data_IF_653872138065
#
_entry.id   IF_653872138065
#
_cell.length_a   1.000
_cell.length_b   1.000
_cell.length_c   1.000
_cell.angle_alpha   90.00
_cell.angle_beta   90.00
_cell.angle_gamma   90.00
#
_symmetry.space_group_name_H-M   'P 1'
#
loop_
_entity.id
_entity.type
_entity.pdbx_description
1 polymer ?
#
# COMPACT_ATOMS: atom_id res chain seq x y z
N UNK A 1 -0.29 -11.79 -4.37
CA UNK A 1 0.42 -10.25 -3.38
C UNK A 1 -1.13 -9.21 -3.30
N UNK A 2 -1.94 -10.11 -4.11
CA UNK A 2 -3.15 -9.07 -3.49
C UNK A 2 -3.66 -9.53 -2.53
N UNK A 3 -4.01 -11.23 -2.09
CA UNK A 3 -4.75 -11.76 -0.97
C UNK A 3 -3.64 -11.52 0.13
N UNK A 4 -2.43 -11.42 0.02
CA UNK A 4 -1.99 -11.00 1.71
C UNK A 4 -1.94 -9.46 1.78
N UNK A 5 -1.86 -8.74 1.05
CA UNK A 5 -2.47 -7.15 1.45
C UNK A 5 -3.91 -7.10 2.37
N UNK A 6 -4.88 -7.87 1.28
CA UNK A 6 -6.41 -8.19 2.03
C UNK A 6 -6.30 -8.57 3.40
N UNK A 7 -5.49 -9.48 3.54
CA UNK A 7 -5.62 -10.15 5.03
C UNK A 7 -4.35 -9.49 5.82
N UNK A 8 -3.52 -8.75 5.30
CA UNK A 8 -2.37 -7.74 6.47
C UNK A 8 -3.87 -6.58 6.84
N UNK A 9 -4.73 -5.95 5.85
CA UNK A 9 -5.20 -4.93 6.17
C UNK A 9 -6.44 -5.34 6.78
N UNK A 10 -7.09 -6.50 7.00
CA UNK A 10 -7.91 -6.81 7.88
C UNK A 10 -7.86 -7.15 8.88
N UNK A 11 -6.52 -7.56 9.09
CA UNK A 11 -5.71 -7.80 10.61
C UNK A 11 -5.13 -6.66 11.34
N UNK A 12 -4.94 -5.99 10.38
CA UNK A 12 -4.28 -4.15 11.23
C UNK A 12 -5.72 -3.37 11.19
N UNK A 13 -6.80 -3.64 10.56
CA UNK A 13 -7.83 -3.25 11.08
C UNK A 13 -9.28 -3.38 12.54
N UNK A 14 -8.36 -5.10 12.56
CA UNK A 14 -8.72 -5.65 14.19
C UNK A 14 -7.85 -4.98 15.14
N UNK A 15 -7.09 -4.80 14.67
CA UNK A 15 -5.74 -4.07 15.72
C UNK A 15 -6.06 -2.50 16.16
N UNK A 16 -6.17 -1.66 15.22
CA UNK A 16 -6.56 -0.61 15.17
C UNK A 16 -7.89 -0.37 15.21
N UNK A 17 -8.99 -0.58 15.11
CA UNK A 17 -9.98 -0.23 15.71
C UNK A 17 -10.78 0.54 14.46
N UNK A 18 -11.43 1.40 14.83
CA UNK A 18 -11.78 2.52 14.03
C UNK A 18 -10.96 4.09 13.52
N UNK A 19 -9.37 3.53 13.56
CA UNK A 19 -8.53 4.26 13.07
C UNK A 19 -8.64 4.29 11.55
N UNK A 20 -7.72 5.05 11.19
CA UNK A 20 -7.48 5.25 9.57
C UNK A 20 -6.67 4.06 9.02
N UNK A 21 -7.02 3.83 7.86
CA UNK A 21 -6.04 2.59 7.22
C UNK A 21 -5.28 3.25 6.15
N UNK A 22 -4.06 3.42 6.38
CA UNK A 22 -3.24 4.11 5.26
C UNK A 22 -2.37 2.61 4.34
N UNK A 23 -2.81 2.18 3.21
CA UNK A 23 -2.18 1.83 2.75
C UNK A 23 -0.89 1.92 1.64
N UNK A 24 0.45 1.57 2.16
CA UNK A 24 1.43 1.90 1.08
C UNK A 24 1.56 -0.10 0.18
N UNK A 25 1.34 0.78 -1.22
CA UNK A 25 1.02 -0.56 -2.20
C UNK A 25 1.55 -0.49 -3.65
N UNK A 26 2.17 -1.31 -4.02
CA UNK A 26 3.20 -1.30 -5.45
C UNK A 26 4.25 -2.03 -5.71
N UNK A 27 5.43 -1.39 -6.17
CA UNK A 27 6.46 -1.78 -6.48
C UNK A 27 7.35 -1.79 -6.36
N UNK A 28 9.18 -2.18 -5.64
CA UNK A 28 10.13 -1.15 -5.44
C UNK A 28 11.35 -1.60 -6.20
N UNK A 29 11.97 -0.69 -7.31
CA UNK A 29 12.57 -1.34 -8.58
C UNK A 29 12.41 -2.22 -9.80
N UNK A 30 13.16 -2.20 -10.63
CA UNK A 30 12.78 -3.08 -11.67
C UNK A 30 13.09 -4.46 -11.32
N UNK A 31 11.53 -4.83 -11.46
CA UNK A 31 11.72 -6.32 -11.41
C UNK A 31 11.68 -7.75 -12.47
N UNK A 32 12.85 -8.44 -11.94
CA UNK A 32 12.80 -9.73 -12.50
C UNK A 32 11.69 -10.62 -13.58
N UNK A 33 11.18 -10.78 -11.86
CA UNK A 33 9.85 -11.28 -12.14
C UNK A 33 8.60 -9.92 -12.48
N UNK A 34 7.58 -10.69 -12.74
CA UNK A 34 6.45 -9.72 -12.99
C UNK A 34 5.97 -8.90 -11.50
N UNK A 35 6.29 -7.47 -11.82
CA UNK A 35 5.78 -6.77 -10.51
C UNK A 35 4.71 -6.87 -9.65
N UNK A 36 4.44 -5.72 -8.95
CA UNK A 36 2.43 -5.78 -8.72
C UNK A 36 1.74 -5.08 -9.76
N UNK A 37 1.27 -6.18 -10.66
CA UNK A 37 0.82 -5.81 -11.66
C UNK A 37 -0.86 -4.77 -11.41
N UNK A 38 -0.73 -3.54 -11.94
CA UNK A 38 -1.77 -2.75 -11.70
C UNK A 38 -3.06 -2.85 -11.39
N UNK A 39 -3.64 -4.29 -12.07
CA UNK A 39 -5.25 -4.38 -12.14
C UNK A 39 -5.19 -5.32 -10.61
N UNK A 40 -4.60 -5.58 -9.95
CA UNK A 40 -4.00 -6.75 -8.62
C UNK A 40 -4.04 -5.52 -7.61
N UNK A 41 -3.11 -4.34 -8.01
CA UNK A 41 -3.18 -3.34 -7.01
C UNK A 41 -4.64 -2.39 -7.46
N UNK A 42 -5.24 -2.23 -8.20
CA UNK A 42 -6.49 -1.62 -8.15
C UNK A 42 -7.61 -2.26 -7.20
N UNK A 43 -7.69 -4.09 -7.73
CA UNK A 43 -8.64 -4.61 -6.86
C UNK A 43 -8.10 -4.79 -5.50
N UNK A 44 -6.88 -4.99 -4.78
CA UNK A 44 -6.31 -4.55 -3.49
C UNK A 44 -6.92 -3.22 -2.91
N UNK A 45 -7.00 -2.29 -3.67
CA UNK A 45 -7.68 -1.30 -3.34
C UNK A 45 -8.66 -0.81 -2.88
N UNK A 46 -9.84 -1.41 -4.14
CA UNK A 46 -10.75 -1.50 -4.10
C UNK A 46 -11.85 -2.30 -3.19
N UNK A 47 -10.85 -3.37 -2.81
CA UNK A 47 -11.50 -4.67 -1.85
C UNK A 47 -11.04 -3.63 -0.14
N UNK A 48 -10.09 -3.48 -0.09
CA UNK A 48 -8.82 -2.99 0.75
C UNK A 48 -10.16 -1.75 1.90
N UNK A 49 -10.37 -0.78 0.88
CA UNK A 49 -10.76 0.15 0.92
C UNK A 49 -10.25 1.28 2.07
N UNK A 50 -8.79 1.36 1.74
CA UNK A 50 -8.26 2.09 2.73
C UNK A 50 -8.27 3.66 2.57
N UNK A 51 -8.63 4.34 3.52
CA UNK A 51 -8.80 5.89 4.17
C UNK A 51 -7.48 7.01 2.93
N UNK A 52 -6.41 6.55 2.78
CA UNK A 52 -5.41 6.99 2.15
C UNK A 52 -4.83 5.88 1.04
N UNK A 53 -3.81 6.13 -0.18
CA UNK A 53 -3.25 5.25 -0.55
C UNK A 53 -2.12 5.93 -1.23
N UNK A 54 -1.02 5.43 -0.74
CA UNK A 54 0.61 5.85 -1.20
C UNK A 54 0.76 4.57 -1.89
N UNK A 55 1.45 4.90 -3.21
CA UNK A 55 1.99 3.70 -4.81
C UNK A 55 3.15 4.10 -4.73
N UNK A 56 3.82 2.87 -4.46
CA UNK A 56 5.22 2.81 -4.83
C UNK A 56 5.11 2.13 -6.04
N UNK A 57 6.29 2.70 -7.38
CA UNK A 57 6.41 2.78 -8.40
C UNK A 57 5.42 3.39 -9.68
N UNK A 58 5.47 3.06 -10.78
CA UNK A 58 4.72 4.14 -11.68
C UNK A 58 3.34 2.61 -12.21
N UNK A 59 2.08 3.84 -11.67
CA UNK A 59 1.00 3.37 -11.80
C UNK A 59 -0.02 5.10 -11.79
N UNK A 60 0.34 5.17 -13.35
CA UNK A 60 -0.26 6.35 -13.98
C UNK A 60 -1.77 6.42 -13.91
N UNK A 61 -2.44 5.22 -14.06
CA UNK A 61 -4.08 4.92 -14.24
C UNK A 61 -4.63 4.91 -12.86
N UNK A 62 -3.81 4.84 -11.54
CA UNK A 62 -4.44 4.47 -10.29
C UNK A 62 -4.42 5.59 -9.35
N UNK A 63 -5.12 5.78 -8.68
CA UNK A 63 -5.07 7.22 -8.11
C UNK A 63 -4.51 6.99 -6.49
N UNK A 64 -3.27 7.90 -6.20
CA UNK A 64 -2.89 7.86 -5.49
C UNK A 64 -1.85 8.83 -5.00
N UNK A 65 -1.10 8.73 -3.81
CA UNK A 65 0.28 9.97 -3.48
C UNK A 65 1.51 8.97 -4.05
N UNK A 66 1.97 9.34 -5.40
CA UNK A 66 3.16 8.54 -5.74
C UNK A 66 4.21 8.65 -4.17
N UNK A 67 5.16 7.81 -3.98
CA UNK A 67 6.19 7.50 -4.06
C UNK A 67 7.32 6.72 -5.16
N UNK A 68 8.67 7.28 -4.41
CA UNK A 68 9.59 6.39 -5.29
C UNK A 68 9.82 5.37 -5.12
N UNK A 69 10.48 4.91 -3.33
CA UNK A 69 10.49 3.89 -3.26
C UNK A 69 9.83 3.48 -1.55
N UNK A 70 10.07 2.30 -0.90
CA UNK A 70 9.03 1.57 -0.12
C UNK A 70 9.41 2.83 1.14
N UNK A 71 10.72 2.83 1.44
CA UNK A 71 10.93 4.05 2.45
C UNK A 71 9.99 5.10 2.92
N UNK A 72 10.45 5.63 1.64
CA UNK A 72 9.71 7.12 1.03
C UNK A 72 7.87 7.12 1.17
N UNK A 73 7.47 5.47 0.67
CA UNK A 73 6.35 5.52 0.97
C UNK A 73 5.43 5.41 2.55
N UNK A 74 6.35 4.69 3.18
CA UNK A 74 6.38 4.42 4.91
C UNK A 74 6.38 5.98 5.24
N UNK A 75 7.22 6.71 5.15
CA UNK A 75 7.38 7.99 5.71
C UNK A 75 5.77 8.94 5.60
N UNK A 76 5.69 8.84 4.45
CA UNK A 76 4.15 9.68 3.67
C UNK A 76 3.14 8.71 4.58
N UNK A 77 3.10 7.48 4.20
CA UNK A 77 1.68 7.31 5.65
C UNK A 77 2.39 7.26 6.67
N UNK A 78 3.38 7.77 7.41
CA UNK A 78 3.72 7.64 8.83
C UNK A 78 2.83 9.35 9.41
N UNK A 79 3.69 10.22 8.46
CA UNK A 79 2.63 11.83 8.33
C UNK A 79 1.54 11.82 8.25
N UNK A 80 0.60 10.90 7.49
CA UNK A 80 -0.67 11.00 7.27
C UNK A 80 -1.88 10.44 8.14
N UNK A 81 -0.63 9.24 9.16
CA UNK A 81 -1.43 8.72 9.78
C UNK A 81 -1.42 9.80 11.79
N UNK A 82 -0.11 10.22 11.23
CA UNK A 82 -0.63 11.78 12.93
C UNK A 82 -0.79 11.18 14.11
N UNK A 83 0.18 10.26 14.20
CA UNK A 83 -0.11 9.43 15.71
C UNK A 83 -0.70 8.29 15.78
N UNK A 84 -1.90 7.98 14.84
CA UNK A 84 -3.21 7.02 14.94
C UNK A 84 -3.45 6.40 13.38
N UNK A 85 -4.09 5.22 14.02
CA UNK A 85 -4.41 4.51 13.14
C UNK A 85 -3.28 3.40 12.48
N UNK A 86 -3.68 2.84 11.41
CA UNK A 86 -2.55 1.43 10.54
C UNK A 86 -2.17 1.96 9.94
N UNK A 87 -0.98 1.39 9.40
CA UNK A 87 -0.18 1.54 8.04
C UNK A 87 0.24 -0.03 7.70
N UNK A 88 -0.51 -0.03 6.25
CA UNK A 88 -0.17 -1.63 5.62
C UNK A 88 1.34 -1.51 4.58
N UNK A 89 2.04 -2.14 4.20
CA UNK A 89 3.22 -2.30 3.72
C UNK A 89 2.94 -2.92 2.72
N UNK A 90 2.55 -3.18 1.35
CA UNK A 90 1.84 -4.00 0.42
C UNK A 90 3.15 -3.54 -0.81
N UNK A 91 4.40 -3.63 -0.67
CA UNK A 91 5.26 -3.28 -1.27
C UNK A 91 6.24 -4.64 -1.86
N UNK A 92 6.02 -5.04 -3.40
CA UNK A 92 6.89 -6.04 -3.71
C UNK A 92 8.58 -5.36 -3.89
N UNK A 93 9.32 -5.88 -3.41
CA UNK A 93 10.98 -5.96 -3.78
C UNK A 93 12.24 -7.06 -4.12
N UNK A 94 12.71 -6.42 -4.54
CA UNK A 94 13.65 -7.50 -4.95
C UNK A 94 14.66 -7.25 -4.35
N UNK A 95 16.05 -8.34 -3.72
CA UNK A 95 17.23 -8.33 -4.08
C UNK A 95 17.93 -8.76 -4.80
#
# INVERSE_FOLDING_TARGET
CRETAVAAAAYARALAGSGPLILVIGTEGQTICEGFPADEVKWAIEEIRPDRVVLVGDYPEIEGIPAGDRAKGAGIAEEIANDGGAIVLAVKTWR
#
